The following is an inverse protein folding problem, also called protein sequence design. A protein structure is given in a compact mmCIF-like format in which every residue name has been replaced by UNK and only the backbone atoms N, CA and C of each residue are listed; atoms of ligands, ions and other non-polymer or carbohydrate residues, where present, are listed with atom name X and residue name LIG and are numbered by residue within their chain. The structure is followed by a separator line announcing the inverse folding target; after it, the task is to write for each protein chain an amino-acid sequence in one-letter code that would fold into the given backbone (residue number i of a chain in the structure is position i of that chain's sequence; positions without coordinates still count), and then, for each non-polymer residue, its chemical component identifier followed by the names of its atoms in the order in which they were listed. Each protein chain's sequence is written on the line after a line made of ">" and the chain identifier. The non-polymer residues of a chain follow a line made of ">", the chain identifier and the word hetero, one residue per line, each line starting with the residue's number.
data_IF_726969248409
#
_entry.id   IF_726969248409
#
_cell.length_a   1.000
_cell.length_b   1.000
_cell.length_c   1.000
_cell.angle_alpha   90.00
_cell.angle_beta   90.00
_cell.angle_gamma   90.00
#
_symmetry.space_group_name_H-M   'P 1'
#
loop_
_entity.id
_entity.type
_entity.pdbx_description
1 polymer ?
#
# COMPACT_ATOMS: atom_id res chain seq x y z
N UNK A 1 -23.86 -4.61 3.59
CA UNK A 1 -22.81 -4.37 4.33
C UNK A 1 -22.36 -3.92 5.41
N UNK A 2 -22.45 -4.18 7.08
CA UNK A 2 -22.26 -3.58 7.78
C UNK A 2 -21.26 -2.45 7.74
N UNK A 3 -22.34 -1.37 8.07
CA UNK A 3 -21.57 0.27 7.84
C UNK A 3 -19.81 0.18 8.28
N UNK A 4 -19.66 -0.64 9.62
CA UNK A 4 -18.20 -0.85 9.97
C UNK A 4 -17.42 -1.36 8.65
N UNK A 5 -17.99 -2.50 7.76
CA UNK A 5 -16.90 -3.13 6.96
C UNK A 5 -16.82 -2.03 5.69
N UNK A 6 -17.64 -0.91 5.32
CA UNK A 6 -17.69 0.00 4.46
C UNK A 6 -16.73 0.97 4.86
N UNK A 7 -16.47 1.58 6.31
CA UNK A 7 -15.93 2.42 6.99
C UNK A 7 -14.36 2.14 6.39
N UNK A 8 -14.22 0.75 7.06
CA UNK A 8 -12.66 -0.08 7.25
C UNK A 8 -12.12 0.41 5.66
N UNK A 9 -13.31 -0.19 4.71
CA UNK A 9 -12.56 -0.29 3.28
C UNK A 9 -11.83 1.15 2.91
N UNK A 10 -13.04 2.60 3.07
CA UNK A 10 -12.72 3.53 2.61
C UNK A 10 -11.55 4.13 3.20
N UNK A 11 -11.02 3.97 4.62
CA UNK A 11 -10.52 4.46 5.17
C UNK A 11 -9.12 3.20 4.83
N UNK A 12 -8.84 2.21 4.83
CA UNK A 12 -8.09 1.18 3.94
C UNK A 12 -7.17 2.07 2.38
N UNK A 13 -8.41 2.21 1.96
CA UNK A 13 -8.16 2.62 0.41
C UNK A 13 -7.04 3.71 0.08
N UNK A 14 -7.79 4.66 0.84
CA UNK A 14 -7.49 5.99 1.82
C UNK A 14 -6.15 6.33 2.41
N UNK A 15 -5.75 5.29 3.30
CA UNK A 15 -4.36 5.15 3.60
C UNK A 15 -3.35 4.45 3.00
N UNK A 16 -3.94 3.28 1.67
CA UNK A 16 -2.75 2.80 0.72
C UNK A 16 -2.52 3.95 -0.49
N UNK A 17 -3.93 4.48 -0.60
CA UNK A 17 -2.89 5.42 -1.90
C UNK A 17 -2.40 6.92 -1.28
N UNK A 18 -2.33 7.13 0.09
CA UNK A 18 -2.07 7.96 0.82
C UNK A 18 -0.26 7.69 0.99
N UNK A 19 -0.01 6.36 1.32
CA UNK A 19 1.14 6.12 2.03
C UNK A 19 1.77 5.94 0.21
N UNK A 20 1.11 5.62 -0.35
CA UNK A 20 1.86 5.41 -2.25
C UNK A 20 2.26 6.33 -2.82
N UNK A 21 1.60 7.57 -2.37
CA UNK A 21 1.70 8.72 -3.07
C UNK A 21 2.55 9.38 -2.52
N UNK A 22 3.03 9.48 -0.66
CA UNK A 22 4.29 9.50 -0.12
C UNK A 22 5.59 9.12 -0.18
N UNK A 23 5.44 7.39 -0.58
CA UNK A 23 6.40 6.76 -1.32
C UNK A 23 7.16 7.49 -2.69
N UNK A 24 6.43 7.78 -3.49
CA UNK A 24 6.72 8.46 -4.71
C UNK A 24 7.11 10.44 -4.68
N UNK A 25 6.15 10.83 -4.21
CA UNK A 25 6.40 12.26 -3.15
C UNK A 25 7.89 12.92 -2.18
N UNK A 26 7.82 11.91 -1.64
CA UNK A 26 8.95 11.89 -0.51
C UNK A 26 9.35 10.48 -0.14
N UNK A 27 10.20 9.84 -1.20
CA UNK A 27 11.00 8.43 -0.92
C UNK A 27 11.69 8.82 0.14
N UNK A 28 12.77 10.29 0.41
CA UNK A 28 13.87 9.90 1.80
C UNK A 28 13.13 9.85 2.78
N UNK A 29 11.86 9.67 3.41
CA UNK A 29 11.26 9.28 4.14
C UNK A 29 11.34 8.34 4.94
N UNK A 30 10.97 7.15 3.46
CA UNK A 30 10.97 5.55 3.51
C UNK A 30 12.28 4.95 3.60
N UNK A 31 13.44 5.65 2.67
CA UNK A 31 14.66 4.88 2.95
C UNK A 31 15.48 5.23 3.87
N UNK A 32 15.06 6.07 4.93
CA UNK A 32 16.02 6.29 6.12
C UNK A 32 15.48 4.96 7.14
N UNK A 33 14.41 4.55 6.52
CA UNK A 33 14.16 3.81 7.77
C UNK A 33 13.96 2.39 7.24
N UNK A 34 14.20 2.25 6.04
CA UNK A 34 14.42 0.73 5.69
C UNK A 34 15.69 -0.18 6.39
N UNK A 35 15.42 -1.06 6.14
CA UNK A 35 16.53 -2.21 6.95
C UNK A 35 17.64 -2.29 5.84
N UNK A 36 18.76 -2.07 6.68
CA UNK A 36 19.89 -1.96 5.30
C UNK A 36 19.84 -3.64 4.82
N UNK A 37 19.28 -4.87 4.60
CA UNK A 37 19.47 -5.60 4.34
C UNK A 37 19.07 -6.05 3.02
N UNK A 38 17.75 -5.00 3.00
CA UNK A 38 17.28 -4.65 1.28
C UNK A 38 18.17 -4.50 0.40
N UNK A 39 18.26 -5.19 -0.07
CA UNK A 39 19.32 -4.58 -1.83
C UNK A 39 17.98 -3.57 -2.38
N UNK A 40 18.76 -2.39 -3.12
CA UNK A 40 17.92 -1.88 -4.24
C UNK A 40 16.44 -0.61 -3.28
N UNK A 41 16.95 0.03 -2.23
CA UNK A 41 16.05 0.53 -1.49
C UNK A 41 15.01 1.75 -2.29
N UNK A 42 15.75 2.24 -3.21
CA UNK A 42 15.46 3.53 -4.06
C UNK A 42 14.15 2.47 -4.74
N UNK A 43 14.15 1.22 -5.23
CA UNK A 43 13.65 0.76 -6.51
C UNK A 43 12.18 -0.03 -5.48
N UNK A 44 12.72 -0.34 -4.38
CA UNK A 44 11.69 -0.95 -3.39
C UNK A 44 10.58 -0.34 -3.19
N UNK A 45 10.82 1.59 -2.68
CA UNK A 45 10.20 2.33 -2.53
C UNK A 45 9.48 2.33 -3.33
N UNK A 46 9.83 2.83 -4.61
CA UNK A 46 9.11 3.26 -5.71
C UNK A 46 8.00 1.93 -5.90
N UNK A 47 8.11 1.08 -6.08
CA UNK A 47 7.21 -0.33 -6.32
C UNK A 47 6.47 -0.27 -5.87
N UNK A 48 7.06 -1.05 -4.34
CA UNK A 48 6.04 -0.67 -3.29
C UNK A 48 4.85 0.54 -3.27
N UNK A 49 5.08 1.70 -3.86
CA UNK A 49 4.54 3.29 -3.41
C UNK A 49 3.41 3.02 -4.89
N UNK A 50 3.86 2.53 -6.07
CA UNK A 50 3.17 2.41 -6.93
C UNK A 50 1.66 1.08 -6.78
N UNK A 51 2.27 -0.04 -6.10
CA UNK A 51 1.45 -1.23 -5.70
C UNK A 51 0.35 -0.47 -4.71
N UNK A 52 0.87 -0.09 -3.59
CA UNK A 52 0.23 0.30 -2.90
C UNK A 52 -1.09 1.45 -3.37
N UNK A 53 -1.04 2.36 -4.17
CA UNK A 53 -1.81 3.37 -5.03
C UNK A 53 -3.16 2.10 -5.54
N UNK A 54 -2.44 1.37 -6.59
CA UNK A 54 -2.64 0.56 -7.57
C UNK A 54 -4.18 -0.04 -6.66
N UNK A 55 -3.49 -1.29 -5.63
CA UNK A 55 -4.68 -1.74 -4.73
C UNK A 55 -5.01 -0.61 -3.50
N UNK A 56 -4.82 -0.07 -3.10
CA UNK A 56 -5.81 1.19 -2.54
C UNK A 56 -7.17 1.64 -3.54
N UNK A 57 -7.04 1.93 -4.89
CA UNK A 57 -7.78 2.20 -5.62
C UNK A 57 -8.85 1.16 -6.16
N UNK A 58 -8.05 -0.04 -6.66
CA UNK A 58 -8.55 -1.35 -6.97
C UNK A 58 -9.69 -2.08 -5.86
N UNK A 59 -8.88 -1.88 -4.66
CA UNK A 59 -10.07 -2.24 -3.58
C UNK A 59 -11.67 -1.08 -3.78
N UNK A 60 -11.60 0.14 -4.00
CA UNK A 60 -13.20 0.28 -4.04
C UNK A 60 -13.81 0.03 -5.47
N UNK A 61 -13.03 -0.68 -6.18
CA UNK A 61 -14.06 -1.64 -7.44
C UNK A 61 -14.79 -2.61 -6.89
N UNK A 62 -15.88 -2.69 -6.99
CA UNK A 62 -16.67 -4.00 -6.34
C UNK A 62 -16.14 -5.24 -6.79
N UNK A 63 -15.60 -5.46 -8.49
CA UNK A 63 -14.87 -6.89 -9.17
C UNK A 63 -13.57 -7.12 -8.68
N UNK A 64 -12.84 -6.32 -7.97
CA UNK A 64 -11.43 -6.25 -8.14
C UNK A 64 -11.27 -5.76 -6.32
N UNK A 65 -12.31 -5.72 -5.27
CA UNK A 65 -12.47 -5.75 -3.59
C UNK A 65 -11.68 -6.41 -3.26
N UNK A 66 -11.93 -7.85 -3.64
CA UNK A 66 -11.31 -9.25 -2.86
C UNK A 66 -10.04 -9.50 -3.24
N UNK A 67 -9.52 -9.66 -4.46
CA UNK A 67 -8.12 -9.67 -4.99
C UNK A 67 -6.98 -8.62 -4.68
N UNK A 68 -7.57 -7.24 -4.65
CA UNK A 68 -6.93 -6.34 -3.63
C UNK A 68 -6.47 -5.78 -2.44
N UNK A 69 -7.35 -7.08 -1.57
CA UNK A 69 -7.51 -7.04 -0.28
C UNK A 69 -6.53 -7.68 0.17
N UNK A 70 -5.97 -8.94 -0.60
CA UNK A 70 -5.11 -9.49 -0.60
C UNK A 70 -4.08 -9.40 -0.99
N UNK A 71 -3.45 -8.70 -1.89
CA UNK A 71 -3.13 -7.89 -3.04
C UNK A 71 -2.40 -6.66 -1.82
N UNK A 72 -2.82 -6.07 -0.68
CA UNK A 72 -2.34 -5.35 0.28
C UNK A 72 -1.95 -5.75 1.71
N UNK A 73 -2.63 -7.24 1.82
CA UNK A 73 -2.19 -8.01 2.82
C UNK A 73 -0.70 -8.39 2.59
N UNK A 74 -0.63 -8.80 1.23
CA UNK A 74 1.03 -9.85 0.75
C UNK A 74 1.82 -8.28 0.67
N UNK A 75 1.23 -7.64 0.08
CA UNK A 75 2.50 -6.54 0.32
C UNK A 75 2.90 -6.06 1.25
N UNK A 76 1.92 -5.37 2.81
CA UNK A 76 2.09 -5.27 3.88
C UNK A 76 3.12 -6.00 4.70
N UNK A 77 2.96 -7.94 4.40
CA UNK A 77 3.66 -8.52 5.04
C UNK A 77 5.30 -8.79 4.32
N UNK A 78 5.38 -8.01 3.12
CA UNK A 78 6.54 -8.12 2.33
C UNK A 78 7.25 -6.59 2.79
N UNK A 79 6.56 -5.71 3.08
CA UNK A 79 7.50 -4.47 3.72
C UNK A 79 7.77 -4.42 5.05
N UNK A 80 6.47 -5.34 5.87
CA UNK A 80 7.17 -4.91 7.01
C UNK A 80 7.12 -6.57 7.81
N UNK A 81 8.16 -6.91 7.77
CA UNK A 81 8.47 -8.81 8.09
C UNK A 81 8.62 -8.49 9.86
#
# INVERSE_FOLDING_TARGET
>A
MPPLKLISKYLLAMFMIGAGTMHLVNPGFFLKIMPPYFPLHDELVFVSGVFEILLGGLLLVPRFSHPAAWGIMILLIAVFP
#
